data_IF_308927458387
#
_entry.id   IF_308927458387
#
_cell.length_a   1.000
_cell.length_b   1.000
_cell.length_c   1.000
_cell.angle_alpha   90.00
_cell.angle_beta   90.00
_cell.angle_gamma   90.00
#
_symmetry.space_group_name_H-M   'P 1'
#
loop_
_entity.id
_entity.type
_entity.pdbx_description
1 polymer ?
#
# COMPACT_ATOMS: atom_id res chain seq x y z
N UNK A 1 -3.43 5.26 18.76
CA UNK A 1 -4.02 5.83 18.40
C UNK A 1 -3.93 5.98 17.04
N UNK A 2 -3.80 6.26 16.39
CA UNK A 2 -3.77 5.90 15.11
C UNK A 2 -4.09 5.37 14.13
N UNK A 3 -5.55 4.20 14.27
CA UNK A 3 -5.88 4.03 13.69
C UNK A 3 -7.00 4.27 12.84
N UNK A 4 -6.53 5.53 12.35
CA UNK A 4 -7.48 6.00 11.31
C UNK A 4 -7.88 5.10 9.84
N UNK A 5 -8.71 4.54 9.94
CA UNK A 5 -9.46 4.14 8.88
C UNK A 5 -10.37 5.39 7.89
N UNK A 6 -10.09 5.23 6.90
CA UNK A 6 -10.81 6.44 6.31
C UNK A 6 -11.43 5.51 4.72
N UNK A 7 -12.34 5.17 5.36
CA UNK A 7 -13.32 4.42 4.50
C UNK A 7 -14.41 5.65 3.88
N UNK A 8 -14.64 5.02 2.39
CA UNK A 8 -15.85 5.67 2.09
C UNK A 8 -16.43 4.79 1.28
N UNK A 9 -17.70 5.19 0.34
CA UNK A 9 -18.60 4.70 -0.61
C UNK A 9 -18.49 5.34 -2.15
N UNK A 10 -18.44 4.54 -3.21
CA UNK A 10 -18.83 5.14 -4.61
C UNK A 10 -19.55 3.96 -4.85
N UNK A 11 -20.57 4.39 -5.73
CA UNK A 11 -21.20 2.95 -6.26
C UNK A 11 -21.76 1.55 -5.67
N UNK A 12 -21.34 2.23 -4.37
CA UNK A 12 -21.68 1.15 -3.50
C UNK A 12 -20.65 0.17 -3.34
N UNK A 13 -19.22 0.71 -3.73
CA UNK A 13 -18.42 -0.66 -3.33
C UNK A 13 -17.81 0.20 -2.01
N UNK A 14 -16.96 -0.05 -0.91
CA UNK A 14 -16.11 0.49 0.10
C UNK A 14 -15.05 0.53 -0.13
N UNK A 15 -14.35 1.99 -0.07
CA UNK A 15 -12.91 1.92 -0.02
C UNK A 15 -11.95 2.31 0.80
N UNK A 16 -11.15 1.87 1.61
CA UNK A 16 -10.20 2.19 2.38
C UNK A 16 -8.99 2.89 2.39
N UNK A 17 -8.25 3.57 3.17
CA UNK A 17 -6.82 3.81 3.24
C UNK A 17 -6.05 3.10 4.19
N UNK A 18 -4.90 2.47 3.71
CA UNK A 18 -4.10 2.04 4.95
C UNK A 18 -2.89 2.11 4.68
N UNK A 19 -1.95 2.33 5.75
CA UNK A 19 -0.66 2.55 6.27
C UNK A 19 0.27 0.61 6.37
N UNK A 20 1.22 0.89 5.61
CA UNK A 20 2.12 -0.46 5.85
C UNK A 20 3.26 0.00 5.18
N UNK A 21 4.23 -0.74 6.72
CA UNK A 21 5.41 -0.72 6.27
C UNK A 21 6.58 -1.89 5.49
N UNK A 22 7.17 -1.61 4.24
CA UNK A 22 7.44 -2.45 3.56
C UNK A 22 8.73 -3.07 4.44
N UNK A 23 8.67 -4.62 4.34
CA UNK A 23 9.55 -5.46 5.03
C UNK A 23 10.41 -5.88 4.10
N UNK A 24 11.76 -5.67 4.19
CA UNK A 24 12.26 -6.79 3.41
C UNK A 24 11.69 -8.19 3.21
N UNK A 25 12.06 -8.46 1.47
CA UNK A 25 11.71 -10.02 1.19
C UNK A 25 10.11 -9.86 0.96
N UNK A 26 8.83 -8.91 1.65
CA UNK A 26 8.10 -8.86 1.57
C UNK A 26 7.18 -8.60 0.42
N UNK A 27 6.16 -8.49 -0.38
CA UNK A 27 5.34 -8.65 -1.75
C UNK A 27 5.78 -7.12 -2.09
N UNK A 28 5.96 -5.94 -1.63
CA UNK A 28 6.46 -4.60 -1.79
C UNK A 28 7.61 -4.52 -2.02
N UNK A 29 8.75 -4.98 -1.70
CA UNK A 29 10.20 -5.03 -1.55
C UNK A 29 10.35 -5.31 -3.00
N UNK A 30 10.87 -4.24 -3.62
CA UNK A 30 11.45 -3.89 -5.06
C UNK A 30 10.66 -3.83 -5.47
N UNK A 31 9.34 -4.02 -6.14
CA UNK A 31 8.00 -3.72 -6.76
C UNK A 31 8.09 -1.92 -6.96
N UNK A 32 7.52 -1.48 -7.79
CA UNK A 32 7.25 -0.35 -8.11
C UNK A 32 5.61 -0.21 -7.85
N UNK A 33 5.38 1.41 -7.73
CA UNK A 33 4.21 1.33 -7.59
C UNK A 33 3.24 0.96 -8.77
N UNK A 34 3.60 1.10 -10.23
CA UNK A 34 2.76 0.64 -10.92
C UNK A 34 2.75 -0.58 -10.79
N UNK A 35 3.49 -1.62 -10.73
CA UNK A 35 3.58 -3.22 -10.54
C UNK A 35 2.46 -3.22 -9.60
N UNK A 36 2.33 -2.92 -8.28
CA UNK A 36 1.72 -2.75 -7.21
C UNK A 36 -0.13 -2.22 -7.61
N UNK A 37 0.01 -1.55 -8.35
CA UNK A 37 -1.69 -1.09 -8.84
C UNK A 37 -1.88 -2.47 -10.22
N UNK A 38 -0.96 -2.37 -10.88
CA UNK A 38 -1.54 -3.70 -12.01
C UNK A 38 -2.14 -5.12 -11.42
N UNK A 39 -1.14 -5.17 -10.49
CA UNK A 39 -1.06 -6.50 -10.10
C UNK A 39 -2.23 -7.37 -9.00
N UNK A 40 -2.45 -5.77 -8.01
CA UNK A 40 -2.61 -6.40 -6.52
C UNK A 40 -3.93 -5.09 -6.64
N UNK A 41 -4.46 -3.99 -7.75
CA UNK A 41 -5.70 -3.17 -7.96
C UNK A 41 -5.66 -2.36 -6.32
N UNK A 42 -4.14 -1.92 -5.80
CA UNK A 42 -3.86 -1.06 -4.79
C UNK A 42 -3.45 0.16 -5.12
N UNK A 43 -3.73 1.06 -5.01
CA UNK A 43 -2.88 2.42 -5.60
C UNK A 43 -2.41 3.27 -4.27
N UNK A 44 -0.81 3.04 -4.56
CA UNK A 44 -0.25 3.72 -3.16
C UNK A 44 -0.40 5.28 -3.51
N UNK A 45 -0.63 6.15 -2.56
CA UNK A 45 -0.68 7.26 -2.53
C UNK A 45 -0.04 8.48 -1.64
N UNK A 46 0.79 7.72 -0.70
CA UNK A 46 2.06 8.48 -0.35
C UNK A 46 2.97 7.39 0.44
N UNK A 47 3.78 7.47 0.09
CA UNK A 47 5.06 7.62 -0.02
C UNK A 47 6.18 7.83 1.16
N UNK A 48 6.41 7.60 2.44
CA UNK A 48 7.56 7.52 3.54
C UNK A 48 8.97 7.16 3.57
N UNK A 49 9.96 7.99 3.26
CA UNK A 49 11.36 7.78 3.18
C UNK A 49 12.29 8.32 3.88
N UNK A 50 13.12 8.15 4.93
CA UNK A 50 13.86 8.34 5.47
C UNK A 50 13.30 10.05 5.58
N UNK A 51 11.96 10.18 6.66
CA UNK A 51 11.27 11.40 7.12
C UNK A 51 10.83 11.99 6.41
N UNK A 52 10.82 12.14 4.99
CA UNK A 52 10.49 12.49 4.17
C UNK A 52 9.05 11.72 3.21
N UNK A 53 7.62 12.62 3.44
CA UNK A 53 6.22 12.81 2.50
C UNK A 53 7.14 12.47 0.89
N UNK A 54 6.38 11.89 0.55
CA UNK A 54 6.18 11.87 -1.14
C UNK A 54 4.56 11.57 -1.59
N UNK A 55 3.84 12.87 -1.48
CA UNK A 55 2.64 12.31 -2.10
C UNK A 55 2.55 12.17 -3.23
N UNK A 56 1.90 10.99 -3.58
CA UNK A 56 1.40 10.52 -5.06
C UNK A 56 2.75 10.01 -5.98
N UNK A 57 3.37 9.34 -5.41
CA UNK A 57 4.89 8.94 -6.09
C UNK A 57 4.39 8.57 -7.17
N UNK A 58 5.73 8.99 -8.27
CA UNK A 58 5.33 8.06 -9.62
C UNK A 58 4.80 6.31 -9.87
N UNK A 59 4.80 6.54 -10.53
CA UNK A 59 4.44 4.96 -11.29
C UNK A 59 5.68 3.96 -11.37
N UNK A 60 7.24 5.19 -11.42
CA UNK A 60 8.06 3.96 -11.77
C UNK A 60 8.82 4.19 -10.45
N UNK A 61 8.40 4.70 -9.42
CA UNK A 61 8.83 4.66 -7.97
C UNK A 61 9.33 3.53 -7.72
N UNK A 62 10.48 2.79 -7.48
CA UNK A 62 10.35 1.67 -6.67
C UNK A 62 10.26 1.54 -5.10
N UNK A 63 9.64 0.87 -4.46
CA UNK A 63 9.64 0.77 -2.95
C UNK A 63 10.84 -0.12 -2.37
N UNK A 64 10.84 0.40 -1.50
CA UNK A 64 12.29 -0.26 -1.04
C UNK A 64 11.80 -0.83 0.87
N UNK A 65 12.73 -1.74 1.20
CA UNK A 65 12.46 -1.77 3.06
C UNK A 65 12.62 -0.80 3.57
N UNK A 66 11.66 -0.52 4.98
CA UNK A 66 11.38 0.49 5.60
C UNK A 66 10.82 2.04 5.34
N UNK A 67 10.37 1.53 3.83
CA UNK A 67 9.68 2.46 3.64
C UNK A 67 7.98 2.38 4.29
N UNK A 68 7.42 3.83 4.57
CA UNK A 68 5.97 3.67 4.79
C UNK A 68 5.01 4.05 3.82
N UNK A 69 4.14 3.14 3.40
CA UNK A 69 3.14 3.09 2.26
C UNK A 69 1.43 3.32 2.86
N UNK A 70 1.19 4.84 2.05
CA UNK A 70 -0.47 4.98 2.32
C UNK A 70 -1.21 3.76 1.30
N UNK A 71 -1.77 3.12 1.16
CA UNK A 71 -2.26 2.55 0.47
C UNK A 71 -3.90 2.52 0.55
N UNK A 72 -4.81 3.13 -0.96
CA UNK A 72 -5.97 2.93 -1.24
C UNK A 72 -6.30 1.68 -2.07
N UNK A 73 -7.51 1.01 -1.74
CA UNK A 73 -8.17 0.13 -2.41
C UNK A 73 -9.83 0.18 -1.63
N UNK A 74 -10.43 -1.14 -2.45
CA UNK A 74 -11.56 -2.10 -1.89
C UNK A 74 -11.25 -2.42 -0.46
N UNK A 75 -11.85 -2.20 0.38
CA UNK A 75 -11.47 -3.44 1.61
C UNK A 75 -11.56 -4.58 0.96
N UNK A 76 -11.70 -5.25 -0.12
CA UNK A 76 -11.41 -6.84 -0.30
C UNK A 76 -9.70 -6.86 -0.63
N UNK A 77 -9.25 -5.39 -1.64
CA UNK A 77 -7.94 -5.79 -1.84
C UNK A 77 -7.45 -5.28 -0.79
N UNK A 78 -7.17 -4.17 -0.32
CA UNK A 78 -6.71 -4.68 0.70
C UNK A 78 -6.74 -5.65 1.66
N UNK A 79 -7.43 -5.74 2.10
CA UNK A 79 -7.38 -7.98 2.72
C UNK A 79 -6.60 -8.38 2.09
N UNK A 80 -6.68 -8.85 0.96
CA UNK A 80 -5.96 -9.45 -0.45
C UNK A 80 -4.63 -9.42 0.04
N UNK A 81 -4.04 -7.87 -0.08
CA UNK A 81 -2.56 -7.67 0.06
C UNK A 81 -1.96 -8.03 1.74
N UNK A 82 -3.07 -7.71 2.34
CA UNK A 82 -2.61 -7.84 3.69
C UNK A 82 -2.41 -9.61 4.00
N UNK A 83 -2.88 -9.91 3.53
CA UNK A 83 -2.99 -11.51 3.90
C UNK A 83 -1.70 -12.14 2.86
N UNK A 84 -1.34 -11.29 1.73
CA UNK A 84 -0.19 -11.92 1.18
C UNK A 84 1.24 -11.25 1.75
N UNK A 85 1.36 -10.38 2.53
CA UNK A 85 2.29 -9.90 2.83
C UNK A 85 2.67 -10.68 4.15
N UNK A 86 1.24 -11.47 5.16
CA UNK A 86 1.64 -11.56 6.17
C UNK A 86 1.95 -13.02 5.66
N UNK A 87 2.08 -13.65 4.68
CA UNK A 87 2.49 -15.01 3.78
C UNK A 87 4.02 -14.77 3.79
N UNK A 88 4.15 -13.70 3.36
CA UNK A 88 5.81 -13.41 2.53
C UNK A 88 6.65 -13.16 3.77
N UNK A 89 6.68 -13.47 5.17
CA UNK A 89 6.92 -12.80 6.23
C UNK A 89 7.43 -13.90 7.07
N UNK A 90 7.13 -15.21 6.48
CA UNK A 90 7.65 -16.52 7.05
C UNK A 90 9.19 -16.84 6.66
#
# INVERSE_FOLDING_TARGET
>A
MGDITHAFSIDGRIFSADQVLVQAGSLLDGRTVDDIRTHHDVLIIALRRDGRLQALPTLATTLAPSDEVTLLATIEGLARVRATLERAVV
#
